data_IF_943336987722
#
_entry.id   IF_943336987722
#
_cell.length_a   1.000
_cell.length_b   1.000
_cell.length_c   1.000
_cell.angle_alpha   90.00
_cell.angle_beta   90.00
_cell.angle_gamma   90.00
#
_symmetry.space_group_name_H-M   'P 1'
#
loop_
_entity.id
_entity.type
_entity.pdbx_description
1 polymer ?
#
# COMPACT_ATOMS: atom_id res chain seq x y z
N UNK A 1 8.51 6.67 -2.31
CA UNK A 1 7.39 6.43 -3.44
C UNK A 1 7.02 4.67 -2.63
N UNK A 2 5.82 4.92 -2.46
CA UNK A 2 5.07 3.04 -2.31
C UNK A 2 4.66 2.89 -3.57
N UNK A 3 4.98 1.69 -3.93
CA UNK A 3 5.04 0.80 -4.73
C UNK A 3 4.19 -0.19 -4.64
N UNK A 4 3.19 -0.97 -5.35
CA UNK A 4 1.77 -2.16 -5.10
C UNK A 4 2.55 -3.09 -5.32
N UNK A 5 3.97 -3.29 -5.90
CA UNK A 5 4.18 -4.80 -5.90
C UNK A 5 5.82 -4.69 -6.84
N UNK A 6 6.75 -5.52 -6.76
CA UNK A 6 8.55 -5.05 -6.69
C UNK A 6 8.75 -5.55 -8.42
N UNK A 7 7.41 -6.11 -9.02
CA UNK A 7 8.12 -6.58 -10.54
C UNK A 7 7.37 -5.88 -11.66
N UNK A 8 5.98 -5.06 -11.54
CA UNK A 8 5.08 -4.93 -12.39
C UNK A 8 4.83 -3.49 -12.83
N UNK A 9 5.51 -2.95 -12.21
CA UNK A 9 5.03 -1.42 -12.17
C UNK A 9 5.69 -0.44 -12.96
N UNK A 10 7.67 -0.84 -13.08
CA UNK A 10 8.35 -0.29 -13.89
C UNK A 10 9.28 -0.63 -15.11
N UNK A 11 8.75 -1.61 -15.97
CA UNK A 11 9.78 -2.26 -16.79
C UNK A 11 11.07 -1.81 -17.50
N UNK A 12 12.04 -2.19 -17.24
CA UNK A 12 13.40 -1.66 -17.07
C UNK A 12 13.91 -1.26 -15.96
N UNK A 13 13.72 -0.91 -14.80
CA UNK A 13 14.13 -0.31 -13.43
C UNK A 13 14.46 -1.75 -13.01
N UNK A 14 15.83 -2.19 -12.29
CA UNK A 14 16.31 -2.77 -11.09
C UNK A 14 15.62 -2.04 -9.66
N UNK A 15 14.53 -3.13 -9.60
CA UNK A 15 13.50 -2.27 -8.07
C UNK A 15 14.83 -2.92 -6.86
N UNK A 16 15.78 -4.03 -7.02
CA UNK A 16 16.46 -3.71 -5.91
C UNK A 16 17.46 -2.42 -5.74
N UNK A 17 17.90 -1.68 -6.70
CA UNK A 17 18.52 -0.39 -6.25
C UNK A 17 17.92 0.72 -5.80
N UNK A 18 16.38 0.59 -5.65
CA UNK A 18 15.30 1.29 -5.06
C UNK A 18 15.03 1.01 -3.23
N UNK A 19 15.33 1.18 -2.73
CA UNK A 19 15.31 0.94 -1.19
C UNK A 19 13.90 1.93 -0.59
N UNK A 20 12.82 1.11 -1.18
CA UNK A 20 11.09 1.31 -1.08
C UNK A 20 10.71 0.25 -0.96
N UNK A 21 10.15 -0.52 0.45
CA UNK A 21 8.84 -1.35 0.20
C UNK A 21 7.80 -1.15 -0.28
N UNK A 22 7.68 -2.25 -0.89
CA UNK A 22 6.39 -2.91 -1.34
C UNK A 22 5.03 -2.49 -0.24
N UNK A 23 4.28 -1.54 -0.44
CA UNK A 23 2.83 -2.70 -0.32
C UNK A 23 2.12 -3.87 -0.02
N UNK A 24 2.38 -4.87 -0.66
CA UNK A 24 2.89 -6.26 -0.49
C UNK A 24 3.30 -6.20 0.97
N UNK A 25 5.25 -6.17 0.52
CA UNK A 25 5.85 -6.52 2.03
C UNK A 25 5.56 -6.05 2.96
N UNK A 26 5.11 -4.05 3.22
CA UNK A 26 4.68 -3.96 4.17
C UNK A 26 3.11 -4.72 5.06
N UNK A 27 2.23 -5.01 4.05
CA UNK A 27 0.98 -5.93 4.56
C UNK A 27 1.45 -7.60 5.12
N UNK A 28 2.61 -7.82 4.67
CA UNK A 28 3.30 -9.09 5.17
C UNK A 28 3.87 -8.43 6.32
N UNK A 29 4.72 -7.76 6.58
CA UNK A 29 4.93 -7.74 7.80
C UNK A 29 3.95 -7.29 9.37
N UNK A 30 3.21 -6.66 8.53
CA UNK A 30 1.82 -6.59 9.32
C UNK A 30 0.61 -7.69 9.65
N UNK A 31 1.22 -8.51 8.99
CA UNK A 31 0.40 -10.07 8.70
C UNK A 31 -0.55 -10.21 10.49
N UNK A 32 0.72 -10.66 11.25
CA UNK A 32 0.10 -10.93 12.72
C UNK A 32 -0.74 -9.86 13.13
N UNK A 33 -0.73 -8.43 12.88
CA UNK A 33 -1.22 -7.61 13.92
C UNK A 33 -2.73 -8.41 13.74
N UNK A 34 -3.72 -8.12 15.01
CA UNK A 34 -4.87 -7.71 15.37
C UNK A 34 -5.58 -6.71 14.32
N UNK A 35 -6.92 -6.73 13.92
CA UNK A 35 -7.64 -6.29 12.74
C UNK A 35 -7.91 -4.77 13.20
N UNK A 36 -7.88 -4.68 14.79
CA UNK A 36 -7.94 -3.14 14.97
C UNK A 36 -6.64 -2.23 15.20
N UNK A 37 -5.44 -3.04 15.13
CA UNK A 37 -4.48 -2.14 15.20
C UNK A 37 -4.22 -2.44 13.45
N UNK A 38 -4.30 -3.02 12.38
CA UNK A 38 -3.96 -2.76 11.32
C UNK A 38 -5.24 -1.56 10.77
N UNK A 39 -6.14 -1.48 11.47
CA UNK A 39 -7.21 -0.45 11.16
C UNK A 39 -6.34 0.95 10.87
N UNK A 40 -5.62 1.06 12.00
CA UNK A 40 -4.73 1.73 12.37
C UNK A 40 -3.48 2.62 10.96
N UNK A 41 -3.12 1.57 10.37
CA UNK A 41 -2.46 1.73 9.59
C UNK A 41 -2.85 2.21 8.19
N UNK A 42 -2.47 3.63 7.79
CA UNK A 42 -2.69 4.19 6.81
C UNK A 42 -1.30 4.24 5.81
N UNK A 43 -1.71 3.43 4.34
CA UNK A 43 -0.77 3.75 3.04
C UNK A 43 -1.02 5.01 2.48
N UNK A 44 -0.10 5.34 2.21
CA UNK A 44 0.34 6.95 1.80
C UNK A 44 1.45 7.01 1.02
N UNK A 45 1.40 8.12 -0.06
CA UNK A 45 2.42 8.59 -1.12
C UNK A 45 2.53 6.90 -2.28
N UNK A 46 1.61 7.33 -2.87
CA UNK A 46 1.55 6.51 -4.16
C UNK A 46 2.15 6.99 -5.69
N UNK A 47 2.91 6.06 -5.87
CA UNK A 47 3.21 6.15 -7.83
C UNK A 47 1.70 6.51 -8.64
N UNK A 48 1.51 7.21 -9.17
CA UNK A 48 0.31 7.51 -10.02
C UNK A 48 0.33 5.91 -11.27
N UNK A 49 1.05 5.29 -11.12
CA UNK A 49 1.32 3.53 -11.71
C UNK A 49 0.56 3.08 -10.66
N UNK A 50 0.54 3.25 -9.67
CA UNK A 50 0.00 2.32 -8.46
C UNK A 50 -1.62 2.03 -8.46
N UNK A 51 -2.02 0.71 -8.64
CA UNK A 51 -3.18 0.20 -8.84
C UNK A 51 -3.98 0.60 -7.63
N UNK A 52 -3.62 1.11 -6.18
CA UNK A 52 -4.29 1.67 -4.86
C UNK A 52 -4.59 2.98 -5.64
N UNK A 53 -4.09 4.05 -6.39
CA UNK A 53 -4.32 5.25 -7.12
C UNK A 53 -5.61 4.96 -7.74
N UNK A 54 -5.87 4.05 -8.52
CA UNK A 54 -7.04 3.55 -9.72
C UNK A 54 -8.17 3.05 -8.43
N UNK A 55 -9.47 3.78 -8.86
CA UNK A 55 -10.44 4.14 -8.15
C UNK A 55 -11.41 2.17 -8.77
N UNK A 56 -11.62 1.49 -7.60
CA UNK A 56 -12.25 0.25 -7.84
C UNK A 56 -11.37 -0.72 -8.66
N UNK A 57 -10.08 -0.65 -8.49
CA UNK A 57 -9.01 -1.43 -8.75
C UNK A 57 -9.19 -2.90 -7.59
N UNK A 58 -8.87 -3.86 -8.00
CA UNK A 58 -8.86 -5.11 -7.33
C UNK A 58 -7.99 -4.98 -5.83
N UNK A 59 -6.72 -4.24 -6.29
CA UNK A 59 -5.31 -3.69 -5.36
C UNK A 59 -6.14 -3.07 -3.79
N UNK A 60 -7.43 -2.47 -3.97
CA UNK A 60 -8.01 -1.76 -3.05
C UNK A 60 -8.48 -2.79 -2.05
N UNK A 61 -9.30 -4.10 -2.33
CA UNK A 61 -9.82 -4.85 -2.14
C UNK A 61 -9.45 -5.42 -1.25
N UNK A 62 -7.92 -6.16 -1.84
CA UNK A 62 -7.14 -6.58 -1.52
C UNK A 62 -6.61 -6.42 -0.27
N UNK A 63 -6.27 -4.93 0.18
CA UNK A 63 -5.47 -3.87 1.14
C UNK A 63 -7.10 -4.28 2.45
N UNK A 64 -8.17 -3.74 1.96
CA UNK A 64 -9.01 -3.64 2.77
C UNK A 64 -9.63 -4.82 3.28
N UNK A 65 -9.76 -6.04 2.48
CA UNK A 65 -10.25 -7.00 2.92
C UNK A 65 -8.60 -7.78 4.29
N UNK A 66 -7.91 -7.22 4.18
CA UNK A 66 -6.43 -7.38 4.63
C UNK A 66 -6.37 -6.77 5.82
N UNK A 67 -7.34 -5.87 6.26
CA UNK A 67 -7.77 -5.02 7.55
C UNK A 67 -7.12 -3.50 7.39
N UNK A 68 -6.34 -3.46 6.63
CA UNK A 68 -5.74 -2.06 6.28
C UNK A 68 -6.36 -0.80 5.88
N UNK A 69 -5.61 0.45 5.94
CA UNK A 69 -6.19 1.88 5.30
C UNK A 69 -5.73 2.50 4.44
N UNK A 70 -6.36 3.40 3.12
CA UNK A 70 -5.93 3.88 2.43
C UNK A 70 -6.15 5.02 2.47
N UNK A 71 -4.80 6.13 2.51
CA UNK A 71 -4.91 7.48 2.93
C UNK A 71 -5.82 8.02 1.92
N UNK A 72 -6.71 8.92 2.10
CA UNK A 72 -7.22 10.18 0.90
C UNK A 72 -6.99 11.25 1.18
N UNK A 73 -6.44 12.33 0.26
CA UNK A 73 -6.35 13.56 0.30
C UNK A 73 -7.26 14.57 1.17
N UNK A 74 -6.95 15.47 2.32
CA UNK A 74 -7.23 15.63 3.06
C UNK A 74 -7.71 15.02 4.15
N UNK A 75 -7.50 13.84 4.43
CA UNK A 75 -7.98 12.96 5.77
C UNK A 75 -7.56 13.63 6.87
N UNK A 76 -8.53 14.06 7.67
CA UNK A 76 -7.80 14.10 9.08
C UNK A 76 -8.34 12.78 9.82
N UNK A 77 -6.92 12.63 10.75
CA UNK A 77 -6.37 11.63 11.71
C UNK A 77 -6.44 12.45 13.02
N UNK A 78 -7.27 11.74 13.82
CA UNK A 78 -7.33 12.40 15.31
C UNK A 78 -6.85 11.18 16.17
N UNK A 79 -6.03 11.48 16.89
CA UNK A 79 -4.61 10.99 17.99
C UNK A 79 -5.66 10.66 19.26
#
# INVERSE_FOLDING_TARGET
>A
MLHFSRGTELPGRDMSQIPHPSVIESMQLFKDLPVNEKQKIHFIHFNHTNPLYQSGSNARDVLKNAGFQLAKQGQIINL
#
